data_IF_625880064645
#
_entry.id   IF_625880064645
#
_cell.length_a   1.000
_cell.length_b   1.000
_cell.length_c   1.000
_cell.angle_alpha   90.00
_cell.angle_beta   90.00
_cell.angle_gamma   90.00
#
_symmetry.space_group_name_H-M   'P 1'
#
loop_
_entity.id
_entity.type
_entity.pdbx_description
1 polymer ?
#
# COMPACT_ATOMS: atom_id res chain seq x y z
N UNK A 1 24.41 0.19 -21.18
CA UNK A 1 24.33 0.22 -19.75
C UNK A 1 22.71 0.07 -19.68
N UNK A 2 22.00 -1.20 -19.81
CA UNK A 2 20.90 -1.00 -19.16
C UNK A 2 20.30 -1.01 -17.71
N UNK A 3 20.12 0.28 -17.73
CA UNK A 3 19.41 0.75 -16.31
C UNK A 3 18.76 -0.92 -15.87
N UNK A 4 18.83 -1.57 -14.95
CA UNK A 4 17.95 -2.17 -14.12
C UNK A 4 16.67 -1.99 -13.26
N UNK A 5 15.56 -0.90 -13.89
CA UNK A 5 14.50 -0.80 -13.51
C UNK A 5 13.89 -1.81 -12.70
N UNK A 6 14.20 -2.20 -10.98
CA UNK A 6 13.16 -3.13 -10.58
C UNK A 6 11.93 -2.32 -9.92
N UNK A 7 11.17 -3.28 -9.96
CA UNK A 7 9.62 -2.98 -9.43
C UNK A 7 9.72 -3.31 -7.56
N UNK A 8 9.07 -2.12 -7.52
CA UNK A 8 9.27 -1.73 -6.00
C UNK A 8 7.44 -2.46 -5.45
N UNK A 9 7.28 -2.89 -3.95
CA UNK A 9 6.29 -3.28 -3.86
C UNK A 9 6.35 -2.07 -2.35
N UNK A 10 5.43 -1.43 -2.50
CA UNK A 10 5.51 -0.42 -1.26
C UNK A 10 4.06 -1.09 -0.61
N UNK A 11 5.16 -1.35 1.17
CA UNK A 11 3.51 -2.03 2.02
C UNK A 11 3.63 -1.01 2.77
N UNK A 12 2.06 -0.63 3.01
CA UNK A 12 1.52 0.27 4.03
C UNK A 12 1.00 -0.11 4.47
N UNK A 13 1.22 -0.51 5.93
CA UNK A 13 0.13 -0.66 7.07
C UNK A 13 0.01 0.19 8.20
N UNK A 14 -1.92 0.81 7.96
CA UNK A 14 -2.39 1.49 8.01
C UNK A 14 -3.16 1.44 9.09
N UNK A 15 -3.43 1.60 10.42
CA UNK A 15 -4.29 1.34 11.86
C UNK A 15 -4.82 2.38 12.22
N UNK A 16 -6.24 2.39 12.07
CA UNK A 16 -7.26 4.13 12.27
C UNK A 16 -6.35 5.35 11.69
N UNK A 17 -5.85 5.11 10.63
CA UNK A 17 -5.37 5.98 9.83
C UNK A 17 -6.26 6.47 8.77
N UNK A 18 -7.11 7.03 8.94
CA UNK A 18 -8.26 7.22 7.92
C UNK A 18 -7.76 9.08 7.21
N UNK A 19 -7.39 10.01 8.62
CA UNK A 19 -6.58 11.13 8.32
C UNK A 19 -5.20 11.00 7.61
N UNK A 20 -4.64 10.73 7.10
CA UNK A 20 -3.23 10.46 6.40
C UNK A 20 -3.11 9.27 5.01
N UNK A 21 -4.01 8.28 5.34
CA UNK A 21 -3.57 7.51 3.93
C UNK A 21 -3.64 7.97 2.24
N UNK A 22 -4.92 8.60 2.26
CA UNK A 22 -5.20 9.42 1.13
C UNK A 22 -3.56 10.47 1.16
N UNK A 23 -3.39 11.03 1.83
CA UNK A 23 -2.08 12.15 1.44
C UNK A 23 -0.67 11.26 1.18
N UNK A 24 -0.67 10.04 1.83
CA UNK A 24 0.70 9.15 2.08
C UNK A 24 0.58 8.77 0.27
N UNK A 25 -0.82 8.20 0.26
CA UNK A 25 -1.04 7.25 -1.80
C UNK A 25 -0.41 8.49 -2.24
N UNK A 26 -1.13 9.92 -2.16
CA UNK A 26 -1.09 11.04 -3.22
C UNK A 26 0.31 11.32 -3.30
N UNK A 27 1.48 10.95 -2.32
CA UNK A 27 2.61 11.29 -1.67
C UNK A 27 3.68 10.33 -3.15
N UNK A 28 3.13 9.29 -2.98
CA UNK A 28 3.71 8.16 -3.59
C UNK A 28 3.43 8.37 -5.11
N UNK A 29 2.39 8.58 -5.66
CA UNK A 29 1.94 8.61 -6.68
C UNK A 29 2.77 9.77 -7.23
N UNK A 30 3.16 10.86 -6.98
CA UNK A 30 3.94 12.27 -7.43
C UNK A 30 5.28 11.53 -7.75
N UNK A 31 5.92 10.34 -7.18
CA UNK A 31 7.26 10.33 -7.41
C UNK A 31 7.52 9.85 -8.57
N UNK A 32 9.00 10.49 -9.28
CA UNK A 32 9.44 10.45 -10.74
C UNK A 32 9.54 8.96 -10.59
N UNK A 33 10.08 8.09 -9.72
CA UNK A 33 9.89 6.70 -9.77
C UNK A 33 8.26 5.74 -10.29
N UNK A 34 8.29 5.43 -11.35
CA UNK A 34 7.39 5.22 -11.08
C UNK A 34 7.02 3.23 -11.22
N UNK A 35 8.05 2.59 -11.58
CA UNK A 35 7.65 1.33 -11.49
C UNK A 35 7.89 0.64 -10.05
N UNK A 36 6.24 0.61 -9.85
CA UNK A 36 6.27 -0.03 -8.17
C UNK A 36 4.48 0.15 -8.45
N UNK A 37 4.62 -0.73 -7.36
CA UNK A 37 2.99 -1.04 -6.91
C UNK A 37 2.71 -0.70 -4.98
N UNK A 38 1.69 -0.59 -5.04
CA UNK A 38 1.41 -0.13 -3.78
C UNK A 38 0.64 -0.98 -2.85
N UNK A 39 1.11 -1.24 -1.61
CA UNK A 39 -0.04 -2.47 -0.95
C UNK A 39 -0.36 -1.65 0.46
N UNK A 40 -1.56 -1.40 0.50
CA UNK A 40 -2.66 -1.34 1.31
C UNK A 40 -3.09 -2.15 2.58
N UNK A 41 -2.04 -1.97 3.80
CA UNK A 41 -3.12 -3.05 4.86
C UNK A 41 -3.57 -2.41 5.74
N UNK A 42 -5.03 -2.09 5.90
CA UNK A 42 -5.60 -1.19 6.76
C UNK A 42 -6.74 -1.80 7.34
N UNK A 43 -7.26 -1.89 8.60
CA UNK A 43 -7.75 -2.27 9.87
C UNK A 43 -8.39 -0.65 10.44
N UNK A 44 -8.85 -1.46 11.86
CA UNK A 44 -9.50 -0.02 13.04
C UNK A 44 -11.20 -0.19 12.88
N UNK A 45 -11.23 0.80 13.62
CA UNK A 45 -12.54 1.28 13.94
C UNK A 45 -13.19 2.72 12.92
N UNK A 46 -12.09 3.12 12.14
CA UNK A 46 -12.05 4.25 11.61
C UNK A 46 -12.47 3.93 9.66
N UNK A 47 -12.79 4.94 9.07
CA UNK A 47 -12.72 4.90 7.62
C UNK A 47 -11.35 4.04 6.80
N UNK A 48 -10.37 3.85 7.40
CA UNK A 48 -9.07 3.92 6.90
C UNK A 48 -9.38 2.55 5.40
N UNK A 49 -9.97 1.27 5.93
CA UNK A 49 -10.17 0.28 5.21
C UNK A 49 -11.04 0.91 4.23
N UNK A 50 -12.52 1.59 4.22
CA UNK A 50 -12.95 1.76 3.41
C UNK A 50 -12.41 2.96 2.13
N UNK A 51 -11.45 3.80 2.87
CA UNK A 51 -10.91 4.57 2.16
C UNK A 51 -9.62 4.01 0.76
N UNK A 52 -8.99 2.94 1.68
CA UNK A 52 -8.09 2.32 0.83
C UNK A 52 -8.97 1.51 -0.39
N UNK A 53 -10.29 0.73 -0.01
CA UNK A 53 -10.83 0.19 -1.29
C UNK A 53 -10.83 1.34 -2.64
N UNK A 54 -11.70 2.33 -2.30
CA UNK A 54 -11.67 3.57 -3.05
C UNK A 54 -10.86 3.76 -3.70
N UNK A 55 -9.27 4.16 -2.99
CA UNK A 55 -8.27 4.71 -3.49
C UNK A 55 -7.58 3.11 -4.34
N UNK A 56 -8.27 1.60 -4.71
CA UNK A 56 -7.57 0.76 -5.00
C UNK A 56 -8.77 0.71 -6.34
N UNK A 57 -9.86 0.98 -6.17
CA UNK A 57 -10.69 1.63 -7.42
C UNK A 57 -10.39 2.40 -8.31
N UNK A 58 -9.61 3.81 -7.59
CA UNK A 58 -9.49 4.75 -8.57
C UNK A 58 -7.87 4.50 -9.28
N UNK A 59 -7.64 3.35 -8.97
CA UNK A 59 -5.80 3.39 -9.29
C UNK A 59 -5.66 1.46 -9.84
N UNK A 60 -6.31 0.75 -10.32
CA UNK A 60 -6.33 -0.26 -10.93
C UNK A 60 -5.08 -0.89 -10.86
N UNK A 61 -4.97 -1.80 -10.48
CA UNK A 61 -3.45 -2.59 -10.81
C UNK A 61 -2.28 -1.70 -10.08
N UNK A 62 -2.52 -0.58 -9.91
CA UNK A 62 -1.64 -0.18 -8.83
C UNK A 62 -1.73 -0.42 -7.26
N UNK A 63 -2.72 0.00 -6.94
CA UNK A 63 -3.07 0.02 -5.50
C UNK A 63 -3.83 -1.86 -4.82
N UNK A 64 -2.70 -2.48 -4.40
CA UNK A 64 -3.83 -3.48 -3.65
C UNK A 64 -4.02 -3.37 -1.99
N UNK A 65 -5.57 -3.79 -1.79
CA UNK A 65 -5.67 -3.23 -0.73
C UNK A 65 -6.28 -5.11 0.63
N UNK A 66 -5.57 -4.74 1.17
CA UNK A 66 -6.05 -6.01 2.42
C UNK A 66 -6.47 -5.66 3.98
N UNK A 67 -7.40 -6.12 4.08
CA UNK A 67 -7.80 -5.95 5.24
C UNK A 67 -6.87 -6.36 6.32
N UNK A 68 -6.78 -5.38 7.67
CA UNK A 68 -6.39 -6.00 9.25
C UNK A 68 -7.24 -5.84 10.04
N UNK A 69 -7.24 -7.25 10.50
CA UNK A 69 -8.54 -7.19 12.25
C UNK A 69 -7.83 -6.85 13.31
N UNK A 70 -6.80 -6.76 13.42
CA UNK A 70 -5.60 -6.78 15.10
C UNK A 70 -4.40 -5.87 14.44
N UNK A 71 -4.80 -4.81 15.43
CA UNK A 71 -3.72 -3.77 15.78
C UNK A 71 -2.46 -4.35 15.92
N UNK A 72 -1.94 -4.64 15.26
CA UNK A 72 -0.14 -5.06 15.47
C UNK A 72 0.70 -5.13 14.02
N UNK A 73 1.18 -4.10 14.00
CA UNK A 73 1.91 -3.95 12.88
C UNK A 73 2.75 -5.03 11.83
N UNK A 74 3.19 -6.32 12.65
CA UNK A 74 3.52 -7.34 12.48
C UNK A 74 2.72 -8.52 11.84
N UNK A 75 1.44 -8.35 12.11
CA UNK A 75 0.66 -9.08 11.32
C UNK A 75 -0.27 -8.15 10.22
N UNK A 76 0.26 -6.80 9.92
CA UNK A 76 0.05 -6.20 8.70
C UNK A 76 0.87 -6.36 7.82
N UNK A 77 2.37 -6.47 8.29
CA UNK A 77 2.96 -6.76 7.26
C UNK A 77 3.39 -8.40 6.61
N UNK A 78 2.73 -8.94 7.16
CA UNK A 78 3.03 -10.52 6.93
C UNK A 78 1.55 -10.79 6.00
N UNK A 79 0.96 -10.13 6.12
CA UNK A 79 -0.69 -9.90 5.10
C UNK A 79 -0.09 -9.41 3.90
N UNK A 80 0.79 -8.04 3.85
CA UNK A 80 1.30 -7.57 2.71
C UNK A 80 2.40 -8.20 1.87
N UNK A 81 3.38 -9.09 2.65
CA UNK A 81 4.42 -9.83 2.02
C UNK A 81 4.04 -11.11 1.38
N UNK A 82 2.66 -11.23 1.53
CA UNK A 82 1.88 -12.64 0.50
C UNK A 82 1.08 -11.96 -0.97
N UNK A 83 1.22 -10.11 -0.81
CA UNK A 83 0.71 -9.80 -2.00
C UNK A 83 1.75 -9.00 -2.84
N UNK A 84 3.15 -8.91 -2.46
CA UNK A 84 4.45 -8.08 -3.48
C UNK A 84 4.64 -9.23 -4.83
N UNK A 85 4.63 -8.74 -5.38
CA UNK A 85 5.06 -9.14 -7.02
C UNK A 85 6.80 -8.25 -7.30
N UNK A 86 7.07 -7.02 -6.79
CA UNK A 86 8.33 -6.45 -6.94
C UNK A 86 9.18 -7.06 -6.31
N UNK A 87 10.93 -6.81 -6.83
CA UNK A 87 11.95 -7.09 -6.40
C UNK A 87 12.59 -6.68 -4.96
N UNK A 88 11.79 -5.46 -4.99
CA UNK A 88 12.21 -4.52 -3.80
C UNK A 88 11.02 -4.58 -3.29
N UNK A 89 11.24 -4.89 -1.39
CA UNK A 89 10.24 -4.40 -0.43
C UNK A 89 10.76 -3.13 0.47
N UNK A 90 9.59 -2.27 0.45
CA UNK A 90 9.56 -0.92 1.12
C UNK A 90 9.00 -0.88 1.94
#
# INVERSE_FOLDING_TARGET
MTEFEYKLSLLIPGWNAEQYIENCVSSLLENDYTNFEIILITGGSDSSYNISIKLQERFPGKIKVAKQEIPHKNIALNIGLKQVEGEIII
#
